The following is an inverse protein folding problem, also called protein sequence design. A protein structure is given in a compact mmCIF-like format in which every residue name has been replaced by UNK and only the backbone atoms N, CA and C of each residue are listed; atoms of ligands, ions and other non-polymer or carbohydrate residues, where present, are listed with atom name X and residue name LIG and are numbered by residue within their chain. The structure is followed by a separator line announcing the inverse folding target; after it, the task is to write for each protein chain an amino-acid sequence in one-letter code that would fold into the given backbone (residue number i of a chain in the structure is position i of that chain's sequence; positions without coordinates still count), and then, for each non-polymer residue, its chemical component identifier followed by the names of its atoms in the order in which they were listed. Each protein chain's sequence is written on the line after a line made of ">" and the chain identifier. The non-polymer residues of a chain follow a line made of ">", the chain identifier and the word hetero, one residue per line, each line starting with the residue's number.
data_IF_337613465233
#
_entry.id   IF_337613465233
#
_cell.length_a   1.000
_cell.length_b   1.000
_cell.length_c   1.000
_cell.angle_alpha   90.00
_cell.angle_beta   90.00
_cell.angle_gamma   90.00
#
_symmetry.space_group_name_H-M   'P 1'
#
loop_
_entity.id
_entity.type
_entity.pdbx_description
1 polymer ?
#
# COMPACT_ATOMS: atom_id res chain seq x y z
N UNK A 1 23.10 -14.80 46.29
CA UNK A 1 22.97 -13.08 46.49
C UNK A 1 22.59 -13.39 44.13
N UNK A 2 22.45 -14.31 43.84
CA UNK A 2 22.06 -14.32 42.49
C UNK A 2 20.15 -13.97 42.24
N UNK A 3 19.44 -14.43 43.15
CA UNK A 3 17.99 -14.59 42.91
C UNK A 3 17.28 -13.02 42.80
N UNK A 4 17.80 -11.78 43.82
CA UNK A 4 17.40 -10.74 43.47
C UNK A 4 16.98 -10.13 42.21
N UNK A 5 18.54 -10.14 41.39
CA UNK A 5 18.91 -9.33 40.51
C UNK A 5 18.23 -10.04 39.01
N UNK A 6 18.33 -11.36 39.15
CA UNK A 6 17.47 -11.95 37.63
C UNK A 6 15.50 -11.68 37.89
N UNK A 7 15.22 -11.27 39.30
CA UNK A 7 13.77 -11.56 39.07
C UNK A 7 13.55 -10.18 38.71
N UNK A 8 14.30 -8.83 39.25
CA UNK A 8 14.01 -7.60 39.14
C UNK A 8 14.13 -7.22 36.95
N UNK A 9 15.59 -7.99 36.47
CA UNK A 9 15.48 -8.29 35.14
C UNK A 9 14.28 -8.34 34.43
N UNK A 10 13.95 -9.65 35.08
CA UNK A 10 12.26 -9.93 34.29
C UNK A 10 11.07 -9.17 34.60
N UNK A 11 11.04 -8.59 35.79
CA UNK A 11 9.83 -7.85 35.72
C UNK A 11 10.32 -6.44 35.07
N UNK A 12 11.41 -5.82 34.52
CA UNK A 12 11.70 -4.34 33.49
C UNK A 12 11.56 -5.20 32.17
N UNK A 13 11.93 -6.60 31.78
CA UNK A 13 11.49 -7.11 30.28
C UNK A 13 9.98 -7.41 30.20
N UNK A 14 9.28 -7.41 31.10
CA UNK A 14 7.90 -7.45 31.36
C UNK A 14 6.60 -5.97 31.05
N UNK A 15 7.26 -5.44 32.18
CA UNK A 15 7.15 -3.90 31.91
C UNK A 15 7.15 -3.44 30.37
N UNK A 16 8.93 -3.63 29.48
CA UNK A 16 8.90 -2.72 28.48
C UNK A 16 8.27 -3.60 27.09
N UNK A 17 8.03 -4.79 27.37
CA UNK A 17 7.26 -5.58 26.63
C UNK A 17 6.00 -5.35 26.38
N UNK A 18 5.20 -5.07 27.32
CA UNK A 18 4.31 -4.36 27.59
C UNK A 18 3.98 -3.16 26.98
N UNK A 19 4.46 -1.97 27.86
CA UNK A 19 4.77 -0.59 27.32
C UNK A 19 4.73 -0.67 25.55
N UNK A 20 5.87 -1.55 24.69
CA UNK A 20 5.90 -1.19 23.72
C UNK A 20 5.19 -1.97 22.57
N UNK A 21 3.89 -3.09 23.20
CA UNK A 21 3.49 -3.53 22.95
C UNK A 21 1.53 -2.78 22.93
N UNK A 22 1.70 -2.31 23.92
CA UNK A 22 0.61 -0.95 24.54
C UNK A 22 0.68 0.26 23.23
N UNK A 23 1.94 0.55 22.97
CA UNK A 23 2.04 1.71 21.80
C UNK A 23 1.64 0.57 20.51
N UNK A 24 2.46 -0.34 20.11
CA UNK A 24 1.60 -0.88 18.61
C UNK A 24 0.05 -0.86 18.43
N UNK A 25 -0.02 -1.19 19.41
CA UNK A 25 -1.75 -2.17 19.98
C UNK A 25 -2.75 -0.65 19.53
N UNK A 26 -1.70 0.86 19.71
CA UNK A 26 -2.85 2.10 20.00
C UNK A 26 -2.68 2.39 17.99
N UNK A 27 -1.50 2.37 17.38
CA UNK A 27 -0.84 2.33 16.28
C UNK A 27 -1.19 1.70 15.30
N UNK A 28 -2.23 -0.16 15.70
CA UNK A 28 -2.62 -0.57 15.04
C UNK A 28 -4.47 -0.38 14.91
N UNK A 29 -5.07 -0.12 16.10
CA UNK A 29 -6.19 0.75 16.62
C UNK A 29 -6.30 2.39 15.62
N UNK A 30 -5.73 2.35 15.28
CA UNK A 30 -5.68 3.88 14.30
C UNK A 30 -5.72 3.37 12.72
N UNK A 31 -4.68 2.75 12.46
CA UNK A 31 -4.85 2.30 11.14
C UNK A 31 -6.28 1.40 11.18
N UNK A 32 -6.83 0.31 11.87
CA UNK A 32 -8.05 -0.22 11.68
C UNK A 32 -8.96 0.98 11.62
N UNK A 33 -9.15 2.03 12.34
CA UNK A 33 -9.81 3.29 12.27
C UNK A 33 -9.94 3.96 10.79
N UNK A 34 -8.80 3.96 10.35
CA UNK A 34 -8.73 4.92 9.32
C UNK A 34 -8.93 3.95 8.06
N UNK A 35 -8.82 2.48 8.59
CA UNK A 35 -9.52 1.45 7.04
C UNK A 35 -10.88 1.35 7.08
N UNK A 36 -11.60 1.19 7.96
CA UNK A 36 -13.26 1.27 8.32
C UNK A 36 -13.82 2.47 7.81
N UNK A 37 -12.98 4.43 8.18
CA UNK A 37 -13.58 5.55 7.76
C UNK A 37 -13.12 5.40 6.26
N UNK A 38 -12.46 4.91 5.78
CA UNK A 38 -11.94 5.01 4.49
C UNK A 38 -13.03 4.54 3.65
N UNK A 39 -13.82 2.96 4.15
CA UNK A 39 -14.50 1.98 3.10
C UNK A 39 -15.99 2.76 3.56
N UNK A 40 -16.34 3.15 4.81
CA UNK A 40 -17.50 4.03 5.13
C UNK A 40 -17.19 5.24 4.29
N UNK A 41 -16.36 6.29 3.99
CA UNK A 41 -16.79 7.20 3.27
C UNK A 41 -16.79 6.84 1.99
N UNK A 42 -16.27 5.81 1.24
CA UNK A 42 -16.29 5.36 -0.13
C UNK A 42 -17.91 5.00 -0.51
N UNK A 43 -18.35 4.49 0.74
CA UNK A 43 -19.86 3.99 0.68
C UNK A 43 -20.62 5.23 0.39
N UNK A 44 -20.56 5.83 1.62
CA UNK A 44 -21.27 7.35 1.36
C UNK A 44 -21.04 8.42 -0.11
N UNK A 45 -20.09 8.11 -0.14
CA UNK A 45 -19.58 8.89 -1.98
C UNK A 45 -20.39 8.37 -2.83
N UNK A 46 -20.29 6.74 -2.61
CA UNK A 46 -21.08 5.65 -4.02
C UNK A 46 -22.53 6.10 -3.68
N UNK A 47 -23.30 6.47 -3.16
CA UNK A 47 -24.52 6.32 -2.55
C UNK A 47 -25.00 7.62 -2.87
N UNK A 48 -24.21 8.65 -2.25
CA UNK A 48 -24.56 10.35 -2.93
C UNK A 48 -24.54 10.53 -4.36
N UNK A 49 -23.46 9.89 -5.08
CA UNK A 49 -22.87 9.65 -6.47
C UNK A 49 -24.34 9.07 -7.20
N UNK A 50 -24.22 7.82 -6.80
CA UNK A 50 -25.74 6.92 -7.36
C UNK A 50 -27.14 8.29 -7.57
N UNK A 51 -27.28 8.72 -6.15
CA UNK A 51 -28.45 9.57 -6.34
C UNK A 51 -28.54 10.97 -6.85
N UNK A 52 -27.19 11.30 -7.08
CA UNK A 52 -27.11 12.73 -8.39
C UNK A 52 -26.87 12.78 -9.57
N UNK A 53 -26.27 10.97 -9.97
CA UNK A 53 -25.55 10.98 -11.37
C UNK A 53 -27.10 11.14 -12.44
N UNK A 54 -27.88 10.21 -11.47
CA UNK A 54 -29.63 9.80 -12.40
C UNK A 54 -30.05 11.42 -12.51
N UNK A 55 -30.38 12.35 -11.88
CA UNK A 55 -30.79 13.50 -12.30
C UNK A 55 -29.89 14.33 -13.25
N UNK A 56 -28.48 14.50 -13.38
CA UNK A 56 -27.83 15.20 -14.15
C UNK A 56 -27.36 14.55 -15.99
N UNK A 57 -28.03 12.94 -15.78
CA UNK A 57 -27.61 12.44 -17.21
C UNK A 57 -28.79 12.42 -18.23
N UNK A 58 -30.20 12.90 -17.50
CA UNK A 58 -31.45 13.72 -17.71
C UNK A 58 -31.02 15.01 -18.49
N UNK A 59 -30.26 15.75 -18.48
CA UNK A 59 -30.52 17.16 -18.44
C UNK A 59 -29.16 17.46 -19.50
N UNK A 60 -28.60 16.34 -19.95
CA UNK A 60 -27.39 16.26 -21.12
C UNK A 60 -27.87 15.80 -22.70
N UNK A 61 -29.11 16.26 -23.15
CA UNK A 61 -28.88 15.94 -24.21
C UNK A 61 -28.03 15.90 -25.97
N UNK A 62 -27.11 16.94 -25.15
CA UNK A 62 -25.88 17.46 -26.49
C UNK A 62 -24.34 17.09 -26.19
N UNK A 63 -24.05 16.55 -24.79
CA UNK A 63 -22.65 16.43 -24.44
C UNK A 63 -22.62 14.83 -24.13
N UNK A 64 -22.20 14.34 -25.89
CA UNK A 64 -21.58 12.74 -25.73
C UNK A 64 -20.23 12.54 -25.77
N UNK A 65 -19.44 13.47 -24.26
CA UNK A 65 -18.27 13.00 -24.35
C UNK A 65 -18.30 11.80 -23.25
N UNK A 66 -17.98 10.89 -24.28
CA UNK A 66 -16.74 9.71 -24.16
C UNK A 66 -15.89 9.61 -22.55
N UNK A 67 -16.56 10.43 -21.39
CA UNK A 67 -15.73 10.39 -20.69
C UNK A 67 -16.83 9.75 -19.69
N UNK A 68 -17.10 8.57 -19.44
CA UNK A 68 -17.93 7.54 -18.70
C UNK A 68 -17.64 8.12 -17.21
N UNK A 69 -18.05 9.08 -16.55
CA UNK A 69 -17.30 9.51 -15.50
C UNK A 69 -17.71 8.74 -14.49
N UNK A 70 -18.74 7.02 -15.12
CA UNK A 70 -19.09 6.12 -14.03
C UNK A 70 -17.55 5.03 -14.12
N UNK A 71 -16.61 5.51 -15.21
CA UNK A 71 -15.38 4.73 -15.38
C UNK A 71 -14.10 5.01 -14.53
N UNK A 72 -14.32 6.57 -14.34
CA UNK A 72 -12.89 7.32 -13.37
C UNK A 72 -13.18 6.93 -12.01
N UNK A 73 -14.75 7.64 -12.03
CA UNK A 73 -15.22 6.81 -10.21
C UNK A 73 -14.85 4.94 -9.91
N UNK A 74 -15.31 4.34 -11.65
CA UNK A 74 -14.77 2.76 -10.54
C UNK A 74 -13.37 2.46 -10.35
N UNK A 75 -12.05 2.78 -11.24
CA UNK A 75 -10.83 2.86 -11.12
C UNK A 75 -10.37 3.78 -9.69
N UNK A 76 -10.67 4.93 -9.83
CA UNK A 76 -10.45 5.94 -8.01
C UNK A 76 -11.34 4.95 -7.21
N UNK A 77 -12.17 4.53 -7.13
CA UNK A 77 -13.17 3.40 -6.08
C UNK A 77 -12.35 2.16 -5.83
N UNK A 78 -11.90 1.76 -7.06
CA UNK A 78 -11.15 0.43 -7.08
C UNK A 78 -9.70 0.38 -5.90
N UNK A 79 -9.02 1.23 -6.37
CA UNK A 79 -7.64 1.64 -5.82
C UNK A 79 -8.35 2.26 -3.98
N UNK A 80 -9.36 2.90 -3.98
CA UNK A 80 -9.28 3.13 -2.78
C UNK A 80 -10.20 2.63 -1.72
N UNK A 81 -10.96 1.10 -2.38
CA UNK A 81 -11.23 0.24 -1.35
C UNK A 81 -10.13 -1.01 -0.68
N UNK A 82 -9.12 -0.87 -1.65
CA UNK A 82 -7.79 -1.74 -1.82
C UNK A 82 -7.33 -1.55 -0.86
N UNK A 83 -6.62 0.04 -1.00
CA UNK A 83 -6.21 0.37 0.16
C UNK A 83 -6.42 0.54 1.46
N UNK A 84 -8.14 0.70 1.60
CA UNK A 84 -8.76 0.79 3.00
C UNK A 84 -8.67 -0.54 3.30
N UNK A 85 -8.91 -1.79 2.65
CA UNK A 85 -8.65 -3.32 2.78
C UNK A 85 -7.20 -3.31 3.54
N UNK A 86 -6.16 -3.25 3.17
CA UNK A 86 -5.40 -3.02 3.14
C UNK A 86 -4.68 -2.61 4.73
N UNK A 87 -5.38 -1.43 5.09
CA UNK A 87 -5.45 -0.59 6.33
C UNK A 87 -6.02 -1.53 7.57
N UNK A 88 -6.96 -2.52 7.39
CA UNK A 88 -7.96 -3.04 8.12
C UNK A 88 -6.85 -4.17 8.67
N UNK A 89 -6.76 -4.99 7.24
CA UNK A 89 -5.63 -6.44 7.78
C UNK A 89 -4.65 -6.04 8.80
N UNK A 90 -3.52 -4.72 8.34
CA UNK A 90 -2.86 -4.42 8.50
C UNK A 90 -3.14 -4.01 10.15
N UNK A 91 -3.94 -3.22 10.24
CA UNK A 91 -4.47 -2.78 11.60
C UNK A 91 -5.16 -3.92 12.63
N UNK A 92 -5.55 -4.97 12.44
CA UNK A 92 -5.94 -6.27 12.64
C UNK A 92 -4.61 -7.23 13.23
N UNK A 93 -3.78 -7.47 12.57
CA UNK A 93 -2.62 -8.06 12.60
C UNK A 93 -1.74 -7.38 13.82
N UNK A 94 -1.28 -6.30 13.27
CA UNK A 94 -0.79 -5.30 14.48
C UNK A 94 -1.31 -5.48 16.02
N UNK A 95 -2.82 -5.65 15.83
CA UNK A 95 -3.12 -5.56 17.17
C UNK A 95 -3.36 -7.10 17.89
N UNK A 96 -3.73 -7.86 17.22
CA UNK A 96 -3.31 -9.42 17.59
C UNK A 96 -1.88 -9.66 17.91
N UNK A 97 -0.96 -9.19 17.11
CA UNK A 97 0.71 -9.55 17.62
C UNK A 97 0.43 -8.67 18.85
N UNK A 98 -0.09 -7.42 18.74
CA UNK A 98 0.23 -7.14 20.58
C UNK A 98 -0.52 -7.32 21.56
N UNK A 99 -1.78 -7.73 21.39
CA UNK A 99 -2.07 -8.84 22.11
C UNK A 99 -1.67 -10.34 22.64
N UNK A 100 -0.79 -10.80 21.68
CA UNK A 100 -0.04 -11.70 22.46
C UNK A 100 1.40 -11.48 23.11
N UNK A 101 1.94 -10.56 22.58
CA UNK A 101 3.41 -9.82 23.64
C UNK A 101 2.56 -9.60 24.37
N UNK A 102 1.70 -8.47 24.83
CA UNK A 102 1.26 -8.47 26.54
C UNK A 102 0.62 -9.68 27.36
N UNK A 103 -0.23 -10.57 26.68
CA UNK A 103 -0.59 -11.51 27.08
C UNK A 103 0.67 -12.53 27.67
N UNK A 104 1.35 -12.71 26.89
CA UNK A 104 2.71 -13.52 26.88
C UNK A 104 3.58 -13.06 28.03
N UNK A 105 3.77 -11.62 28.10
CA UNK A 105 4.56 -10.72 29.15
C UNK A 105 3.91 -10.94 30.37
N UNK A 106 3.10 -10.45 30.18
CA UNK A 106 1.98 -10.15 31.55
C UNK A 106 0.92 -11.12 32.32
N UNK A 107 0.15 -12.62 31.42
CA UNK A 107 -0.16 -13.81 31.78
C UNK A 107 0.75 -15.05 31.54
N UNK A 108 2.28 -14.54 31.60
CA UNK A 108 3.19 -15.62 31.76
C UNK A 108 2.82 -16.87 31.03
N UNK A 109 1.76 -16.82 29.55
CA UNK A 109 1.06 -17.88 28.62
C UNK A 109 2.44 -18.20 27.96
N UNK A 110 3.72 -19.54 27.91
CA UNK A 110 4.55 -19.35 27.35
C UNK A 110 4.18 -19.82 25.73
N UNK A 111 3.32 -19.93 25.38
CA UNK A 111 2.98 -20.34 24.28
C UNK A 111 2.60 -18.84 22.80
N UNK A 112 1.82 -18.44 24.24
CA UNK A 112 1.39 -16.84 23.55
C UNK A 112 3.17 -16.12 23.27
N UNK A 113 4.08 -16.16 24.46
CA UNK A 113 5.44 -15.64 23.99
C UNK A 113 6.33 -16.30 22.90
N UNK A 114 6.27 -17.40 22.98
CA UNK A 114 7.08 -17.94 21.68
C UNK A 114 6.25 -18.04 20.42
N UNK A 115 5.22 -17.83 20.23
CA UNK A 115 4.56 -16.96 18.74
C UNK A 115 4.71 -15.55 18.33
N UNK A 116 4.52 -14.92 19.69
CA UNK A 116 5.09 -13.64 19.42
C UNK A 116 6.31 -13.24 19.01
N UNK A 117 7.28 -14.31 19.48
CA UNK A 117 8.74 -14.11 19.24
C UNK A 117 9.00 -14.12 17.95
N UNK A 118 8.24 -15.79 17.48
CA UNK A 118 8.40 -16.09 15.80
C UNK A 118 8.11 -14.71 14.98
N UNK A 119 6.97 -14.61 14.82
CA UNK A 119 6.01 -13.30 14.43
C UNK A 119 7.72 -12.10 14.66
N UNK A 120 7.91 -11.46 15.22
CA UNK A 120 8.75 -10.78 15.69
C UNK A 120 10.08 -11.04 15.11
N UNK A 121 10.49 -12.09 15.14
CA UNK A 121 12.00 -12.64 14.37
C UNK A 121 11.43 -12.37 12.67
N UNK A 122 10.42 -13.04 12.57
CA UNK A 122 10.29 -12.95 11.07
C UNK A 122 9.92 -11.57 10.89
N UNK A 123 9.15 -11.24 11.20
CA UNK A 123 9.40 -9.40 10.71
C UNK A 123 10.56 -8.89 11.08
N UNK A 124 11.42 -8.52 11.44
CA UNK A 124 12.98 -8.41 11.91
C UNK A 124 13.81 -8.71 10.87
N UNK A 125 13.85 -9.97 10.05
CA UNK A 125 14.39 -10.81 8.67
C UNK A 125 13.55 -10.48 7.62
N UNK A 126 12.63 -9.85 7.52
CA UNK A 126 11.95 -9.41 6.55
C UNK A 126 12.76 -7.77 6.47
N UNK A 127 12.74 -6.91 7.32
CA UNK A 127 12.99 -5.52 7.60
C UNK A 127 14.51 -5.62 7.58
N UNK A 128 15.56 -7.06 8.08
CA UNK A 128 16.94 -6.48 7.51
C UNK A 128 16.66 -6.71 5.86
N UNK A 129 16.07 -7.58 5.99
CA UNK A 129 16.73 -7.96 3.90
C UNK A 129 15.83 -6.72 3.24
N UNK A 130 15.29 -6.31 3.33
CA UNK A 130 14.55 -4.86 2.82
C UNK A 130 16.00 -3.73 3.29
N UNK A 131 16.69 -3.58 3.94
CA UNK A 131 17.47 -2.86 4.41
C UNK A 131 18.41 -2.57 3.40
N UNK A 132 18.68 -4.50 3.77
CA UNK A 132 19.78 -4.66 2.44
C UNK A 132 19.98 -4.79 0.99
N UNK A 133 18.69 -4.92 0.54
CA UNK A 133 18.04 -5.27 -0.34
C UNK A 133 18.69 -3.23 -0.82
N UNK A 134 17.43 -2.51 -0.29
CA UNK A 134 17.90 -0.58 -0.48
C UNK A 134 19.04 -0.63 -0.88
N UNK A 135 19.95 -0.80 -0.32
CA UNK A 135 21.81 -0.47 0.05
C UNK A 135 22.30 -1.21 -1.26
N UNK A 136 22.33 -1.93 -1.28
CA UNK A 136 22.71 -2.79 -2.55
C UNK A 136 22.35 -3.21 -4.11
N UNK A 137 20.55 -3.11 -4.07
CA UNK A 137 20.18 -3.00 -5.48
C UNK A 137 18.93 -1.98 -5.53
N UNK A 138 18.71 -0.96 -4.95
CA UNK A 138 17.70 0.24 -4.95
C UNK A 138 17.54 0.71 -6.37
N UNK A 139 18.42 0.18 -7.45
CA UNK A 139 18.04 0.56 -9.12
C UNK A 139 17.26 -0.67 -9.43
N UNK A 140 17.47 -1.80 -8.82
CA UNK A 140 16.29 -2.90 -9.69
C UNK A 140 14.64 -1.74 -9.02
N UNK A 141 14.59 -1.29 -8.47
CA UNK A 141 13.43 -0.51 -8.20
C UNK A 141 13.27 0.46 -9.69
N UNK A 142 13.63 0.84 -10.15
CA UNK A 142 14.33 1.86 -10.73
C UNK A 142 13.50 1.28 -12.49
N UNK A 143 13.96 -0.38 -12.59
CA UNK A 143 14.31 -1.13 -13.71
C UNK A 143 12.78 -1.58 -13.62
N UNK A 144 12.48 -2.13 -12.07
CA UNK A 144 10.93 -2.45 -12.45
C UNK A 144 9.70 -1.17 -12.64
N UNK A 145 10.32 -0.02 -12.37
CA UNK A 145 8.91 1.10 -12.40
C UNK A 145 9.47 1.33 -14.26
N UNK A 146 10.51 1.26 -14.98
CA UNK A 146 10.47 1.19 -16.40
C UNK A 146 9.47 0.14 -16.90
N UNK A 147 9.75 -1.00 -16.39
CA UNK A 147 9.56 -2.19 -17.02
C UNK A 147 7.34 -2.13 -16.84
N UNK A 148 6.84 -1.77 -15.58
CA UNK A 148 5.87 -1.41 -15.74
C UNK A 148 5.27 -0.66 -16.53
N UNK A 149 6.16 0.74 -17.03
CA UNK A 149 5.71 1.50 -17.41
C UNK A 149 5.82 1.12 -18.99
N UNK A 150 6.69 0.33 -19.43
CA UNK A 150 6.71 -0.33 -20.89
C UNK A 150 5.29 -1.19 -21.12
N UNK A 151 5.15 -2.20 -19.81
CA UNK A 151 3.98 -3.07 -19.67
C UNK A 151 2.76 -2.30 -19.99
N UNK A 152 2.48 -1.21 -19.72
CA UNK A 152 0.96 -0.61 -19.46
C UNK A 152 1.02 0.01 -20.91
N UNK A 153 2.28 0.62 -21.29
CA UNK A 153 2.32 1.22 -22.58
C UNK A 153 1.74 0.35 -23.64
N UNK A 154 2.71 -0.82 -23.77
CA UNK A 154 2.31 -1.73 -25.04
C UNK A 154 0.54 -2.41 -24.79
N UNK A 155 0.31 -2.45 -23.48
CA UNK A 155 -0.92 -3.04 -23.21
C UNK A 155 -2.36 -2.27 -22.84
N UNK A 156 -1.74 -0.93 -23.44
CA UNK A 156 -2.72 0.05 -23.32
C UNK A 156 -4.05 0.02 -24.55
N UNK A 157 -5.46 -0.14 -23.71
CA UNK A 157 -6.54 0.38 -25.20
C UNK A 157 -7.27 1.10 -25.01
N UNK A 158 -6.97 2.43 -24.05
CA UNK A 158 -7.81 3.21 -23.73
C UNK A 158 -8.74 2.95 -22.49
N UNK A 159 -8.92 4.32 -22.04
CA UNK A 159 -10.26 4.21 -20.92
C UNK A 159 -11.43 3.94 -21.25
N UNK A 160 -11.58 4.10 -22.40
CA UNK A 160 -13.35 3.75 -22.87
C UNK A 160 -13.52 1.92 -22.91
N UNK A 161 -12.77 1.96 -22.43
CA UNK A 161 -12.48 0.16 -22.23
C UNK A 161 -12.62 -0.34 -20.89
N UNK A 162 -12.71 0.56 -20.38
CA UNK A 162 -12.63 0.23 -18.65
C UNK A 162 -11.31 -1.16 -18.20
N UNK A 163 -10.22 -0.77 -19.10
CA UNK A 163 -8.99 -1.59 -18.77
C UNK A 163 -8.28 -0.81 -17.68
N UNK A 164 -8.29 -1.43 -16.88
CA UNK A 164 -7.42 -0.96 -15.40
C UNK A 164 -6.33 -0.69 -15.64
N UNK A 165 -5.47 -1.48 -16.52
CA UNK A 165 -3.65 -1.09 -16.56
C UNK A 165 -4.19 0.37 -17.57
N UNK A 166 -4.97 0.50 -18.55
CA UNK A 166 -4.98 1.90 -19.28
C UNK A 166 -4.89 2.85 -18.66
N UNK A 167 -6.41 2.99 -17.24
CA UNK A 167 -6.25 3.87 -16.27
C UNK A 167 -5.33 4.27 -15.14
N UNK A 168 -4.43 2.92 -14.88
CA UNK A 168 -3.48 3.06 -13.85
C UNK A 168 -2.31 4.32 -14.65
N UNK A 169 -1.95 3.83 -16.12
CA UNK A 169 -1.32 4.98 -17.04
C UNK A 169 -1.75 5.65 -16.80
N UNK A 170 -2.83 6.39 -17.10
CA UNK A 170 -3.69 7.16 -17.08
C UNK A 170 -3.55 8.65 -15.90
N UNK A 171 -4.35 7.73 -14.91
CA UNK A 171 -3.58 8.70 -13.91
C UNK A 171 -1.80 8.63 -13.19
N UNK A 172 -1.26 8.08 -13.43
CA UNK A 172 -0.03 8.36 -13.60
C UNK A 172 0.79 9.30 -14.28
N UNK A 173 0.13 9.37 -15.99
CA UNK A 173 0.26 10.45 -16.48
C UNK A 173 -0.13 11.73 -15.95
N UNK A 174 -1.34 11.93 -15.45
CA UNK A 174 -2.13 12.94 -15.35
C UNK A 174 -1.13 13.69 -13.81
N UNK A 175 -0.98 13.17 -12.85
CA UNK A 175 -0.53 13.63 -11.65
C UNK A 175 1.45 13.80 -11.96
N UNK A 176 1.57 12.77 -12.77
CA UNK A 176 3.16 12.93 -12.92
C UNK A 176 3.27 13.61 -14.02
N UNK A 177 2.18 14.51 -14.53
CA UNK A 177 2.78 15.46 -16.10
C UNK A 177 3.58 15.01 -16.60
N UNK A 178 3.40 13.74 -17.25
CA UNK A 178 4.23 13.46 -17.88
C UNK A 178 3.31 12.08 -18.95
N UNK A 179 4.45 11.99 -20.02
CA UNK A 179 3.37 10.98 -20.94
C UNK A 179 4.62 10.02 -21.47
N UNK A 180 3.67 8.62 -21.73
CA UNK A 180 4.55 7.61 -22.14
C UNK A 180 5.42 6.90 -21.14
N UNK A 181 6.62 6.26 -21.64
CA UNK A 181 7.83 5.49 -20.62
C UNK A 181 8.86 7.16 -20.94
N UNK A 182 9.62 7.16 -21.98
CA UNK A 182 10.07 8.30 -22.31
C UNK A 182 9.42 9.53 -23.35
N UNK A 183 8.51 9.15 -23.87
CA UNK A 183 7.53 10.41 -24.18
C UNK A 183 6.30 9.63 -24.96
N UNK A 184 5.49 10.37 -25.63
CA UNK A 184 4.41 10.08 -25.88
C UNK A 184 4.29 9.56 -27.41
N UNK A 185 5.16 9.66 -27.95
CA UNK A 185 5.54 8.65 -29.29
C UNK A 185 5.68 7.19 -28.74
N UNK A 186 6.16 7.03 -27.49
CA UNK A 186 6.13 5.29 -26.83
C UNK A 186 4.66 4.71 -27.58
N UNK A 187 3.50 5.36 -27.16
CA UNK A 187 2.27 5.04 -27.74
C UNK A 187 2.12 4.59 -28.85
N UNK A 188 2.77 5.52 -30.04
CA UNK A 188 2.62 5.19 -32.04
C UNK A 188 3.41 3.40 -31.63
N UNK A 189 4.39 3.33 -31.12
CA UNK A 189 5.23 2.37 -31.16
C UNK A 189 5.39 0.95 -30.97
N UNK A 190 4.75 1.38 -29.67
CA UNK A 190 4.20 0.32 -28.53
C UNK A 190 2.77 -0.05 -28.49
N UNK A 191 1.78 0.47 -28.35
CA UNK A 191 -0.18 0.05 -28.05
C UNK A 191 -0.42 -0.39 -29.61
N UNK A 192 0.29 -1.30 -29.69
CA UNK A 192 -0.26 -1.71 -31.22
C UNK A 192 -1.83 -2.03 -31.25
N UNK A 193 -2.74 -2.66 -30.00
CA UNK A 193 -4.02 -2.58 -29.45
C UNK A 193 -4.67 -1.63 -29.20
N UNK A 194 -4.11 -0.83 -29.25
CA UNK A 194 -4.95 0.65 -29.00
C UNK A 194 -5.80 1.44 -29.94
N UNK A 195 -7.42 1.28 -29.93
CA UNK A 195 -8.55 2.14 -30.80
C UNK A 195 -7.91 3.55 -30.21
N UNK A 196 -7.24 3.94 -31.19
CA UNK A 196 -6.96 5.51 -31.58
C UNK A 196 -7.98 6.29 -32.26
N UNK A 197 -9.13 5.94 -32.70
CA UNK A 197 -10.07 6.98 -33.01
C UNK A 197 -10.92 7.76 -32.19
N UNK A 198 -11.29 8.53 -32.12
CA UNK A 198 -12.06 9.47 -31.42
C UNK A 198 -12.93 10.14 -32.06
N UNK A 199 -14.29 10.09 -31.71
CA UNK A 199 -15.21 10.71 -32.57
C UNK A 199 -15.74 12.04 -31.31
N UNK A 200 -15.52 13.20 -31.82
CA UNK A 200 -15.77 14.14 -31.37
C UNK A 200 -17.46 14.83 -31.95
N UNK A 201 -18.24 15.58 -31.48
CA UNK A 201 -19.62 16.17 -31.98
C UNK A 201 -19.33 17.49 -31.54
N UNK A 202 -19.02 18.07 -33.16
CA UNK A 202 -19.03 19.45 -33.06
C UNK A 202 -20.05 19.98 -32.69
N UNK A 203 -20.29 21.71 -32.09
CA UNK A 203 -21.05 22.29 -31.84
C UNK A 203 -21.93 22.82 -32.67
N UNK A 204 -22.15 22.69 -34.12
CA UNK A 204 -23.39 21.93 -34.78
C UNK A 204 -23.55 20.59 -34.35
N UNK A 205 -24.20 20.42 -34.02
CA UNK A 205 -24.88 18.81 -32.88
C UNK A 205 -25.36 17.66 -34.66
N UNK A 206 -25.24 18.03 -35.53
CA UNK A 206 -25.12 16.96 -36.57
C UNK A 206 -24.13 16.54 -37.56
N UNK A 207 -22.95 17.08 -36.76
CA UNK A 207 -21.71 16.50 -37.37
C UNK A 207 -20.63 15.98 -36.35
N UNK A 208 -20.58 14.71 -36.93
CA UNK A 208 -19.41 14.13 -35.56
C UNK A 208 -17.84 14.05 -36.95
N UNK A 209 -17.36 14.52 -36.06
CA UNK A 209 -15.57 14.30 -36.34
C UNK A 209 -15.17 13.24 -36.05
N UNK A 210 -14.41 12.56 -36.31
CA UNK A 210 -13.14 11.42 -36.30
C UNK A 210 -11.97 11.99 -36.14
N UNK A 211 -10.97 11.73 -35.33
CA UNK A 211 -9.63 12.04 -35.06
C UNK A 211 -8.73 10.83 -34.91
N UNK A 212 -7.56 10.55 -35.40
CA UNK A 212 -6.76 9.41 -34.46
C UNK A 212 -5.68 10.28 -33.81
N UNK A 213 -5.91 9.63 -32.42
CA UNK A 213 -5.44 9.86 -31.00
C UNK A 213 -3.88 9.42 -31.33
N UNK A 214 -2.84 10.47 -31.12
CA UNK A 214 -1.07 10.09 -31.45
C UNK A 214 -0.74 9.81 -29.97
N UNK A 215 -1.71 10.29 -28.75
CA UNK A 215 -1.41 10.07 -27.64
C UNK A 215 -2.72 10.01 -26.49
N UNK A 216 -2.59 8.91 -25.28
CA UNK A 216 -3.82 9.13 -24.33
C UNK A 216 -4.15 10.50 -24.09
N UNK A 217 -5.24 11.21 -23.86
CA UNK A 217 -5.82 12.47 -23.00
C UNK A 217 -5.08 12.73 -21.67
N UNK A 218 -4.52 11.66 -21.17
CA UNK A 218 -3.90 11.80 -19.99
C UNK A 218 -2.75 12.67 -20.15
N UNK A 219 -1.80 12.55 -21.24
CA UNK A 219 -1.06 13.38 -21.46
C UNK A 219 -1.13 14.78 -22.07
N UNK A 220 -2.36 15.37 -21.92
CA UNK A 220 -2.65 16.97 -22.21
C UNK A 220 -2.39 17.61 -20.93
N UNK A 221 -2.34 18.33 -21.05
CA UNK A 221 -2.16 19.42 -19.29
C UNK A 221 -3.62 20.54 -19.23
N UNK A 222 -3.95 19.63 -18.26
CA UNK A 222 -5.26 20.27 -17.54
C UNK A 222 -5.19 21.49 -17.25
N UNK A 223 -5.58 22.59 -18.16
CA UNK A 223 -5.63 24.08 -17.42
C UNK A 223 -7.24 24.00 -17.38
N UNK A 224 -7.55 24.55 -16.18
CA UNK A 224 -9.04 24.74 -15.61
C UNK A 224 -9.63 26.17 -17.02
N UNK A 225 -9.30 26.55 -17.64
CA UNK A 225 -10.20 27.44 -19.03
C UNK A 225 -10.27 26.54 -20.27
N UNK A 226 -9.72 25.67 -20.70
CA UNK A 226 -10.22 25.23 -21.70
C UNK A 226 -10.07 23.42 -21.77
N UNK A 227 -10.87 22.93 -22.08
CA UNK A 227 -11.14 21.73 -22.42
C UNK A 227 -10.81 21.50 -23.92
N UNK A 228 -9.30 21.77 -24.33
CA UNK A 228 -8.74 21.52 -25.87
C UNK A 228 -8.33 19.92 -25.65
N UNK A 229 -8.91 19.40 -26.32
CA UNK A 229 -9.22 17.51 -26.55
C UNK A 229 -8.19 18.04 -27.47
N UNK A 230 -7.92 18.70 -28.53
CA UNK A 230 -7.30 18.93 -29.63
C UNK A 230 -5.28 18.59 -29.35
N UNK A 231 -5.08 19.09 -27.91
CA UNK A 231 -3.73 18.37 -27.86
C UNK A 231 -3.55 16.87 -28.03
N UNK A 232 -4.54 16.26 -27.64
CA UNK A 232 -3.90 14.50 -28.57
C UNK A 232 -3.90 14.81 -29.99
N UNK A 233 -4.76 14.84 -30.58
CA UNK A 233 -4.73 14.82 -32.12
C UNK A 233 -3.80 16.04 -33.05
N UNK A 234 -4.10 17.45 -32.44
CA UNK A 234 -3.86 18.34 -33.52
C UNK A 234 -2.12 18.78 -33.48
N UNK A 235 -1.28 17.48 -33.14
CA UNK A 235 0.46 17.97 -33.13
C UNK A 235 0.15 19.11 -32.58
N UNK A 236 -0.53 20.08 -31.68
CA UNK A 236 -0.08 21.17 -31.06
C UNK A 236 1.34 21.40 -29.95
N UNK A 237 1.87 22.26 -30.22
CA UNK A 237 3.39 22.56 -29.69
C UNK A 237 3.25 22.93 -28.12
N UNK A 238 4.51 22.86 -27.29
CA UNK A 238 4.47 22.76 -25.72
C UNK A 238 3.32 23.65 -24.89
N UNK A 239 2.58 23.88 -24.09
CA UNK A 239 1.74 24.56 -23.59
C UNK A 239 1.17 23.70 -22.94
N UNK A 240 0.47 23.29 -24.08
CA UNK A 240 -0.66 22.24 -23.36
C UNK A 240 -0.88 20.82 -23.38
N UNK A 241 0.40 20.03 -23.48
CA UNK A 241 0.92 18.81 -23.46
C UNK A 241 1.56 18.57 -22.96
N UNK A 242 2.09 17.65 -22.19
CA UNK A 242 3.70 16.89 -21.42
C UNK A 242 3.68 15.58 -22.26
N UNK A 243 3.63 15.80 -23.84
CA UNK A 243 4.11 14.63 -24.72
C UNK A 243 5.93 14.67 -24.46
N UNK A 244 6.70 15.86 -24.14
CA UNK A 244 8.14 15.71 -24.30
C UNK A 244 8.21 14.97 -23.13
N UNK A 245 7.68 14.97 -22.18
CA UNK A 245 8.38 14.47 -20.38
C UNK A 245 7.89 13.35 -20.54
N UNK A 246 9.16 12.46 -20.61
CA UNK A 246 8.92 10.49 -20.31
C UNK A 246 8.62 10.91 -18.88
N UNK A 247 7.61 9.47 -18.64
CA UNK A 247 7.27 9.26 -17.18
C UNK A 247 8.41 8.68 -16.25
N UNK A 248 9.37 7.66 -16.95
CA UNK A 248 10.57 7.05 -16.56
C UNK A 248 11.55 8.09 -15.65
N UNK A 249 11.61 9.37 -16.44
CA UNK A 249 12.39 10.71 -16.31
C UNK A 249 12.27 10.76 -14.82
N UNK A 250 10.86 11.29 -14.61
CA UNK A 250 10.30 11.88 -13.88
C UNK A 250 9.78 10.81 -12.56
N UNK A 251 9.62 9.81 -12.96
CA UNK A 251 9.60 8.72 -11.62
C UNK A 251 11.09 8.44 -10.85
N UNK A 252 11.99 7.93 -12.07
CA UNK A 252 13.71 8.05 -11.70
C UNK A 252 13.83 9.26 -10.78
N UNK A 253 13.23 10.60 -10.90
CA UNK A 253 14.07 12.31 -10.50
C UNK A 253 12.80 11.93 -8.97
N UNK A 254 11.75 11.56 -9.05
CA UNK A 254 11.10 11.30 -7.59
C UNK A 254 11.77 10.65 -7.17
N UNK A 255 12.39 8.89 -7.44
CA UNK A 255 13.11 7.88 -6.59
C UNK A 255 14.27 8.62 -5.97
N UNK A 256 15.28 9.16 -6.94
CA UNK A 256 16.33 9.48 -6.41
C UNK A 256 16.18 10.74 -5.57
N UNK A 257 15.46 11.75 -5.75
CA UNK A 257 15.25 12.73 -4.99
C UNK A 257 14.40 12.78 -3.57
N UNK A 258 13.85 11.69 -3.90
CA UNK A 258 12.60 11.92 -2.63
C UNK A 258 12.60 10.59 -1.92
N UNK A 259 12.74 9.60 -2.76
CA UNK A 259 12.82 8.11 -1.21
C UNK A 259 14.01 8.04 -1.55
N UNK A 260 14.76 7.74 -2.52
CA UNK A 260 16.76 7.31 -1.59
C UNK A 260 17.03 8.29 -0.39
N UNK A 261 16.80 9.69 -1.18
CA UNK A 261 17.29 10.93 -0.07
C UNK A 261 16.40 10.61 1.55
N UNK A 262 14.93 10.50 1.33
CA UNK A 262 14.38 10.62 2.85
C UNK A 262 14.61 9.36 3.06
N UNK A 263 14.69 7.97 2.65
CA UNK A 263 15.41 6.56 3.48
C UNK A 263 16.57 6.96 3.93
N UNK A 264 17.32 7.66 3.69
CA UNK A 264 18.73 7.89 3.90
C UNK A 264 18.73 9.01 5.38
N UNK A 265 17.82 9.52 5.04
CA UNK A 265 17.71 10.61 6.19
C UNK A 265 17.32 9.81 7.25
N UNK A 266 16.37 8.78 6.72
CA UNK A 266 14.93 8.06 8.26
C UNK A 266 16.23 6.58 8.42
N UNK A 267 17.32 6.27 8.26
CA UNK A 267 18.00 4.76 8.11
C UNK A 267 18.40 5.38 9.68
N UNK A 268 18.30 6.49 10.25
CA UNK A 268 18.71 5.91 12.03
C UNK A 268 17.56 5.82 12.70
N UNK A 269 16.32 6.12 12.23
CA UNK A 269 15.33 5.83 12.59
C UNK A 269 14.72 4.30 12.49
N UNK A 270 15.08 3.70 11.21
CA UNK A 270 14.79 2.19 10.92
C UNK A 270 16.11 1.71 11.75
N UNK A 271 17.40 1.69 11.87
CA UNK A 271 18.30 1.18 12.39
C UNK A 271 17.80 1.10 13.99
N UNK A 272 17.55 2.21 14.69
CA UNK A 272 16.56 2.33 16.02
C UNK A 272 15.24 1.15 16.21
N UNK A 273 14.40 1.07 14.97
CA UNK A 273 13.48 0.36 15.15
C UNK A 273 13.40 -1.35 14.95
N UNK A 274 14.73 -1.43 14.17
CA UNK A 274 15.63 -2.91 14.31
C UNK A 274 15.82 -3.30 15.80
N UNK A 275 16.73 -2.18 16.56
CA UNK A 275 17.17 -2.57 17.72
C UNK A 275 16.19 -2.22 18.79
N UNK A 276 15.10 -1.98 18.88
CA UNK A 276 13.84 -2.10 19.34
C UNK A 276 13.10 -3.51 19.64
N UNK A 277 13.23 -4.18 18.40
CA UNK A 277 12.47 -5.68 17.86
C UNK A 277 13.80 -6.52 18.48
N UNK A 278 14.51 -6.26 18.45
CA UNK A 278 16.70 -7.32 19.06
C UNK A 278 15.63 -7.19 20.32
N UNK A 279 15.57 -6.28 20.97
CA UNK A 279 15.51 -6.02 22.55
C UNK A 279 14.05 -6.61 22.84
N UNK A 280 13.01 -6.34 22.55
CA UNK A 280 12.03 -7.13 22.07
C UNK A 280 12.30 -8.74 22.54
N UNK A 281 12.91 -9.71 21.84
CA UNK A 281 13.08 -11.10 21.01
C UNK A 281 13.99 -11.11 22.73
N UNK A 282 15.11 -10.52 22.72
CA UNK A 282 16.44 -10.96 23.99
C UNK A 282 15.34 -10.46 25.14
N UNK A 283 14.15 -9.85 25.37
CA UNK A 283 13.64 -9.45 26.40
C UNK A 283 12.31 -11.19 26.76
N UNK A 284 11.98 -11.32 25.47
CA UNK A 284 11.23 -12.80 25.18
C UNK A 284 12.18 -13.71 26.04
N UNK A 285 13.20 -13.63 25.45
CA UNK A 285 13.97 -14.81 25.44
C UNK A 285 14.17 -15.31 27.11
N UNK A 286 14.71 -14.04 27.40
CA UNK A 286 15.04 -14.36 29.17
C UNK A 286 13.81 -14.56 30.28
N UNK A 287 12.56 -13.94 29.33
CA UNK A 287 11.58 -14.35 29.99
C UNK A 287 11.21 -15.78 30.07
N UNK A 288 11.31 -16.15 28.84
CA UNK A 288 11.33 -17.88 28.92
C UNK A 288 11.92 -18.47 29.64
N UNK A 289 13.83 -18.12 29.17
CA UNK A 289 14.58 -19.03 30.23
C UNK A 289 14.37 -19.07 31.53
N UNK A 290 13.81 -17.96 32.36
CA UNK A 290 13.49 -17.70 33.41
C UNK A 290 12.04 -18.59 34.18
N UNK A 291 10.90 -18.67 33.04
CA UNK A 291 9.94 -19.11 33.63
C UNK A 291 10.81 -20.93 33.46
N UNK A 292 11.42 -21.51 32.55
CA UNK A 292 12.04 -23.08 32.39
C UNK A 292 12.64 -23.43 33.52
N UNK A 293 13.37 -22.18 34.09
CA UNK A 293 14.50 -22.59 35.30
C UNK A 293 13.12 -22.70 36.46
N UNK A 294 12.18 -22.40 36.40
CA UNK A 294 11.26 -22.25 37.49
C UNK A 294 10.55 -23.48 37.47
N UNK A 295 10.52 -24.38 35.87
CA UNK A 295 9.91 -25.51 36.06
C UNK A 295 10.77 -26.48 36.10
N UNK A 296 11.97 -26.43 36.23
CA UNK A 296 13.45 -27.49 36.15
C UNK A 296 13.44 -27.25 37.55
N UNK A 297 13.33 -26.56 38.23
CA UNK A 297 13.62 -26.71 39.47
C UNK A 297 12.45 -26.93 40.63
N UNK A 298 10.86 -27.28 40.10
CA UNK A 298 9.93 -28.21 40.81
C UNK A 298 10.19 -29.40 40.59
N UNK A 299 10.44 -30.44 42.09
CA UNK A 299 10.97 -31.88 42.01
C UNK A 299 9.51 -32.48 41.64
N UNK A 300 10.31 -33.58 40.64
CA UNK A 300 8.81 -34.47 40.34
C UNK A 300 8.76 -35.31 41.21
N UNK A 301 7.95 -34.75 42.57
CA UNK A 301 7.16 -35.49 43.63
C UNK A 301 5.58 -35.76 43.59
N UNK A 302 5.71 -36.57 42.61
CA UNK A 302 3.45 -36.44 42.30
C UNK A 302 3.37 -37.42 41.42
N UNK A 303 3.47 -38.20 41.27
CA UNK A 303 2.95 -39.44 40.45
C UNK A 303 3.02 -40.74 41.62
N UNK A 304 2.24 -40.43 42.43
CA UNK A 304 1.94 -41.42 43.37
C UNK A 304 0.13 -41.71 42.64
N UNK A 305 0.37 -43.37 41.77
CA UNK A 305 -0.41 -44.05 41.24
C UNK A 305 -1.70 -44.36 43.16
N UNK A 306 -2.68 -44.03 43.35
CA UNK A 306 -3.35 -44.62 43.90
C UNK A 306 -4.10 -45.86 43.75
N UNK A 307 -3.27 -46.89 44.08
CA UNK A 307 -3.94 -48.29 43.29
C UNK A 307 -4.63 -48.65 44.84
N UNK A 308 -6.55 -48.25 44.67
CA UNK A 308 -6.77 -49.09 45.98
C UNK A 308 -7.07 -50.77 45.88
N UNK A 309 -6.98 -50.91 46.66
CA UNK A 309 -7.24 -52.50 46.90
C UNK A 309 -8.69 -52.59 46.54
N UNK A 310 -9.58 -53.98 45.81
CA UNK A 310 -10.43 -54.48 45.94
C UNK A 310 -10.31 -54.97 47.14
N UNK A 311 -11.31 -54.77 48.04
CA UNK A 311 -12.34 -55.93 48.98
C UNK A 311 -13.45 -56.62 48.53
N UNK A 312 -13.64 -57.57 48.46
CA UNK A 312 -14.75 -58.41 47.98
C UNK A 312 -15.77 -58.49 49.04
#
# INVERSE_FOLDING_TARGET
>A
MGSGCLTCCRWCCCCFISFVNVLTAILGLALLATGCLTLWAYWVVRSAFDQHVSSMLTTTDNIETSVDVESLHQAMASNTMISAIVFIILGVLIIVMSCLGCCGACWGVPSCLIIYSVLVALVLLSQAGLVIFWFTNSDVVKDCGRNWLEEQVKNYKGSQNRDVGSMQLDVVQVVGGCCGVNNGNDFYSMATNWNRTIGYRSNNKTKFSYYNASYPFSCCNYYLERQDFKCAYANLSDPYSNRQNGCYEKFASVFDNYLKSGFDRLFFGVAGWLGVEILLLLGALLIFYHKRQQDEDIPHSGVQYKMQPQMA
#
